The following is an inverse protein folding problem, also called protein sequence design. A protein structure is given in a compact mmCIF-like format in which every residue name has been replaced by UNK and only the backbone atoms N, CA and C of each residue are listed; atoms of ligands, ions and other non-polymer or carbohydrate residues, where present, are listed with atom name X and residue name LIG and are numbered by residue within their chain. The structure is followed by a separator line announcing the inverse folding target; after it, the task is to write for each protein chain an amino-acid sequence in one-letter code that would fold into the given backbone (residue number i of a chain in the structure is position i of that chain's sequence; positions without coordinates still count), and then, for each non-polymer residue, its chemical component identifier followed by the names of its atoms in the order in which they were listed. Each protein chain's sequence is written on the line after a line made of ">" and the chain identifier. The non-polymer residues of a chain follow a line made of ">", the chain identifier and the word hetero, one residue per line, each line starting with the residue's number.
data_IF_061685587855
#
_entry.id   IF_061685587855
#
_cell.length_a   1.000
_cell.length_b   1.000
_cell.length_c   1.000
_cell.angle_alpha   90.00
_cell.angle_beta   90.00
_cell.angle_gamma   90.00
#
_symmetry.space_group_name_H-M   'P 1'
#
loop_
_entity.id
_entity.type
_entity.pdbx_description
1 polymer ?
#
# COMPACT_ATOMS: atom_id res chain seq x y z
N UNK A 1 -30.06 12.54 -10.04
CA UNK A 1 -29.84 11.51 -9.02
C UNK A 1 -28.52 11.69 -8.06
N UNK A 2 -28.15 12.32 -7.21
CA UNK A 2 -26.88 12.36 -7.44
C UNK A 2 -25.84 11.75 -6.10
N UNK A 3 -26.33 10.25 -5.88
CA UNK A 3 -26.56 9.23 -4.97
C UNK A 3 -25.79 8.19 -6.13
N UNK A 4 -26.02 7.70 -6.83
CA UNK A 4 -25.28 6.92 -8.25
C UNK A 4 -23.76 7.42 -8.40
N UNK A 5 -23.19 8.31 -8.88
CA UNK A 5 -22.42 8.76 -9.05
C UNK A 5 -21.20 9.09 -7.44
N UNK A 6 -22.05 9.44 -6.32
CA UNK A 6 -21.09 9.09 -5.28
C UNK A 6 -20.61 8.08 -4.78
N UNK A 7 -21.44 7.09 -5.03
CA UNK A 7 -21.47 5.54 -5.02
C UNK A 7 -19.83 5.00 -6.05
N UNK A 8 -20.28 5.51 -6.97
CA UNK A 8 -19.61 4.69 -8.17
C UNK A 8 -18.10 5.46 -7.94
N UNK A 9 -17.83 6.59 -6.96
CA UNK A 9 -16.64 7.47 -7.26
C UNK A 9 -16.29 6.73 -5.83
N UNK A 10 -16.92 6.64 -4.56
CA UNK A 10 -16.56 5.49 -3.50
C UNK A 10 -15.71 4.02 -4.03
N UNK A 11 -16.60 3.76 -4.89
CA UNK A 11 -16.05 2.27 -5.18
C UNK A 11 -14.96 2.28 -5.89
N UNK A 12 -14.75 3.41 -6.43
CA UNK A 12 -13.56 3.55 -7.84
C UNK A 12 -12.22 3.78 -6.79
N UNK A 13 -12.45 5.04 -5.52
CA UNK A 13 -11.38 5.28 -4.89
C UNK A 13 -10.92 4.15 -3.72
N UNK A 14 -11.96 3.33 -3.13
CA UNK A 14 -11.96 2.31 -2.59
C UNK A 14 -10.84 1.14 -3.59
N UNK A 15 -11.36 0.59 -4.52
CA UNK A 15 -10.32 -0.17 -5.53
C UNK A 15 -9.21 -0.03 -5.92
N UNK A 16 -9.14 1.77 -6.67
CA UNK A 16 -7.92 2.21 -6.36
C UNK A 16 -6.77 2.05 -5.54
N UNK A 17 -6.77 2.43 -4.02
CA UNK A 17 -6.44 2.92 -2.65
C UNK A 17 -6.03 0.56 -2.87
N UNK A 18 -7.13 -0.14 -3.13
CA UNK A 18 -6.54 -1.50 -2.33
C UNK A 18 -5.48 -2.11 -3.73
N UNK A 19 -5.81 -1.61 -5.23
CA UNK A 19 -4.87 -2.10 -5.95
C UNK A 19 -3.71 -0.97 -5.96
N UNK A 20 -3.41 -0.40 -5.23
CA UNK A 20 -2.17 0.42 -4.83
C UNK A 20 -1.63 -0.20 -3.84
N UNK A 21 -2.19 -0.52 -2.58
CA UNK A 21 -1.63 -1.36 -1.63
C UNK A 21 -0.98 -2.64 -2.22
N UNK A 22 -1.90 -3.63 -2.74
CA UNK A 22 -1.46 -4.74 -3.31
C UNK A 22 -0.46 -4.98 -4.64
N UNK A 23 -0.16 -3.49 -5.42
CA UNK A 23 1.22 -2.96 -6.08
C UNK A 23 2.18 -2.98 -5.01
N UNK A 24 2.37 -2.45 -3.95
CA UNK A 24 3.21 -1.48 -3.42
C UNK A 24 3.75 -3.12 -2.57
N UNK A 25 3.06 -4.10 -2.28
CA UNK A 25 3.17 -4.98 -0.96
C UNK A 25 4.02 -5.90 -2.05
N UNK A 26 3.23 -6.24 -3.21
CA UNK A 26 4.16 -6.96 -4.28
C UNK A 26 5.29 -6.34 -4.86
N UNK A 27 5.25 -5.88 -5.31
CA UNK A 27 6.85 -5.07 -5.86
C UNK A 27 8.23 -4.84 -4.70
N UNK A 28 7.34 -4.85 -3.53
CA UNK A 28 8.64 -4.80 -2.71
C UNK A 28 8.93 -6.01 -1.75
N UNK A 29 7.67 -6.75 -1.83
CA UNK A 29 7.96 -8.05 -1.08
C UNK A 29 8.38 -8.81 -2.01
N UNK A 30 8.43 -8.92 -3.56
CA UNK A 30 8.86 -9.72 -4.50
C UNK A 30 9.87 -9.82 -5.24
N UNK A 31 10.57 -8.13 -5.17
CA UNK A 31 11.38 -7.69 -5.84
C UNK A 31 12.69 -8.36 -5.70
N UNK A 32 13.40 -8.90 -6.76
CA UNK A 32 14.79 -9.47 -6.90
C UNK A 32 15.91 -8.17 -6.68
N UNK A 33 15.88 -6.71 -6.56
CA UNK A 33 16.88 -5.99 -5.85
C UNK A 33 16.58 -5.81 -4.54
N UNK A 34 17.49 -6.72 -3.91
CA UNK A 34 18.07 -6.98 -2.41
C UNK A 34 17.93 -5.66 -1.86
N UNK A 35 18.17 -4.41 -2.56
CA UNK A 35 18.25 -2.92 -1.93
C UNK A 35 16.58 -2.61 -1.52
N UNK A 36 15.52 -2.67 -2.56
CA UNK A 36 13.94 -2.23 -2.08
C UNK A 36 13.64 -3.36 -1.43
N UNK A 37 13.74 -4.61 -1.41
CA UNK A 37 13.83 -5.33 -0.68
C UNK A 37 13.91 -5.65 1.09
N UNK A 38 15.23 -5.04 1.04
CA UNK A 38 15.68 -5.27 2.49
C UNK A 38 15.22 -3.66 2.92
N UNK A 39 15.38 -2.54 2.38
CA UNK A 39 14.98 -1.14 2.67
C UNK A 39 13.28 -1.40 3.04
N UNK A 40 12.64 -2.27 2.61
CA UNK A 40 10.77 -2.70 2.94
C UNK A 40 10.76 -3.15 4.47
N UNK A 41 12.00 -4.20 4.61
CA UNK A 41 12.43 -5.11 6.44
C UNK A 41 12.81 -3.73 6.98
N UNK A 42 13.38 -3.13 6.58
CA UNK A 42 14.23 -2.17 7.71
C UNK A 42 13.04 -1.00 8.12
N UNK A 43 12.10 -0.66 7.31
CA UNK A 43 11.05 0.41 7.29
C UNK A 43 10.02 -0.57 8.46
N UNK A 44 9.77 -1.80 8.51
CA UNK A 44 9.05 -3.00 9.05
C UNK A 44 9.97 -2.91 10.67
N UNK A 45 10.94 -2.40 10.36
CA UNK A 45 11.78 -2.91 11.85
C UNK A 45 12.02 -1.50 12.44
N UNK A 46 11.74 -0.15 11.40
CA UNK A 46 12.01 0.83 12.13
C UNK A 46 10.23 1.34 12.29
N UNK A 47 9.41 0.62 11.60
CA UNK A 47 8.46 0.93 12.69
C UNK A 47 7.30 0.54 13.27
N UNK A 48 8.57 -0.52 13.88
CA UNK A 48 8.16 -1.40 15.18
C UNK A 48 8.26 0.03 16.24
N UNK A 49 8.70 0.73 16.41
CA UNK A 49 8.49 1.97 16.97
C UNK A 49 9.77 1.79 18.37
N UNK A 50 10.91 2.11 18.74
CA UNK A 50 11.21 2.49 20.34
C UNK A 50 11.45 3.62 20.88
N UNK A 51 11.51 4.81 21.23
CA UNK A 51 12.19 5.47 22.13
C UNK A 51 11.85 6.53 22.86
N UNK A 52 10.86 5.48 23.70
CA UNK A 52 10.59 5.56 25.36
C UNK A 52 10.48 4.14 25.86
#
# INVERSE_FOLDING_TARGET
>A
MPIAAGQISRLAQSLMAMALGLFIVGVVGFSDIDVVHNAAHDVRHSNAFPCH
#
